data_IF_888481568040
#
_entry.id   IF_888481568040
#
_cell.length_a   1.000
_cell.length_b   1.000
_cell.length_c   1.000
_cell.angle_alpha   90.00
_cell.angle_beta   90.00
_cell.angle_gamma   90.00
#
_symmetry.space_group_name_H-M   'P 1'
#
loop_
_entity.id
_entity.type
_entity.pdbx_description
1 polymer ?
#
# COMPACT_ATOMS: atom_id res chain seq x y z
N UNK A 1 -47.19 -3.44 11.08
CA UNK A 1 -46.77 -4.03 9.26
C UNK A 1 -45.67 -4.71 9.26
N UNK A 2 -45.46 -5.88 9.38
CA UNK A 2 -44.58 -6.80 8.61
C UNK A 2 -43.27 -6.96 7.57
N UNK A 3 -43.93 -6.07 6.32
CA UNK A 3 -44.07 -5.80 4.90
C UNK A 3 -42.63 -4.89 4.73
N UNK A 4 -43.02 -3.54 5.85
CA UNK A 4 -42.40 -2.65 5.82
C UNK A 4 -40.98 -2.84 6.85
N UNK A 5 -41.28 -3.75 7.80
CA UNK A 5 -39.83 -4.17 8.69
C UNK A 5 -39.36 -5.15 7.85
N UNK A 6 -39.34 -6.06 6.95
CA UNK A 6 -38.91 -7.30 6.46
C UNK A 6 -37.84 -6.09 5.03
N UNK A 7 -38.51 -4.96 4.52
CA UNK A 7 -37.49 -3.92 3.43
C UNK A 7 -36.88 -3.23 4.21
N UNK A 8 -37.06 -2.93 5.67
CA UNK A 8 -36.45 -1.87 6.02
C UNK A 8 -35.07 -2.81 6.68
N UNK A 9 -34.97 -3.84 6.76
CA UNK A 9 -34.08 -5.34 7.42
C UNK A 9 -33.05 -5.71 5.74
N UNK A 10 -33.72 -5.64 4.87
CA UNK A 10 -33.34 -5.59 3.88
C UNK A 10 -31.95 -4.67 3.34
N UNK A 11 -32.76 -3.24 3.54
CA UNK A 11 -32.17 -2.21 3.29
C UNK A 11 -30.67 -1.90 3.68
N UNK A 12 -31.22 -2.06 5.59
CA UNK A 12 -30.03 -2.08 6.49
C UNK A 12 -29.00 -3.41 6.16
N UNK A 13 -28.89 -4.57 5.45
CA UNK A 13 -28.16 -5.57 5.45
C UNK A 13 -27.69 -4.86 4.04
N UNK A 14 -27.77 -5.00 3.28
CA UNK A 14 -27.58 -3.95 1.90
C UNK A 14 -26.30 -2.94 2.75
N UNK A 15 -26.84 -2.00 3.03
CA UNK A 15 -26.13 -1.13 4.23
C UNK A 15 -24.50 -1.37 4.39
N UNK A 16 -24.84 -2.58 5.25
CA UNK A 16 -23.82 -3.04 6.04
C UNK A 16 -22.78 -3.62 5.15
N UNK A 17 -23.27 -4.50 4.12
CA UNK A 17 -22.39 -5.19 3.08
C UNK A 17 -21.66 -4.42 2.34
N UNK A 18 -22.35 -2.82 1.69
CA UNK A 18 -21.36 -2.17 1.07
C UNK A 18 -20.48 -1.04 2.25
N UNK A 19 -20.69 -1.12 3.19
CA UNK A 19 -19.87 -0.33 4.29
C UNK A 19 -18.78 -1.12 4.76
N UNK A 20 -18.77 -2.68 4.26
CA UNK A 20 -17.84 -3.63 4.38
C UNK A 20 -16.85 -3.41 3.81
N UNK A 21 -17.70 -3.56 2.23
CA UNK A 21 -16.50 -3.72 1.31
C UNK A 21 -15.53 -1.99 1.23
N UNK A 22 -16.18 -0.71 1.49
CA UNK A 22 -15.69 0.42 1.84
C UNK A 22 -14.51 0.36 2.36
N UNK A 23 -14.77 0.08 4.09
CA UNK A 23 -13.66 -0.83 4.83
C UNK A 23 -12.71 -0.91 4.47
N UNK A 24 -12.81 -2.40 3.54
CA UNK A 24 -12.03 -3.62 2.98
C UNK A 24 -11.23 -2.78 2.43
N UNK A 25 -11.81 -2.00 1.19
CA UNK A 25 -10.70 -1.25 0.01
C UNK A 25 -9.89 -0.31 0.74
N UNK A 26 -10.20 0.84 2.10
CA UNK A 26 -9.94 1.56 2.69
C UNK A 26 -8.40 1.08 3.47
N UNK A 27 -8.69 -0.45 3.62
CA UNK A 27 -8.11 -1.41 4.79
C UNK A 27 -6.38 -1.87 3.77
N UNK A 28 -6.99 -2.02 2.28
CA UNK A 28 -6.08 -2.36 1.30
C UNK A 28 -4.68 -1.12 0.90
N UNK A 29 -6.18 0.01 0.83
CA UNK A 29 -4.65 0.78 0.38
C UNK A 29 -4.07 1.47 2.01
N UNK A 30 -4.60 1.10 3.16
CA UNK A 30 -3.71 1.45 4.18
C UNK A 30 -2.72 0.61 4.26
N UNK A 31 -2.80 -1.15 3.76
CA UNK A 31 -1.46 -1.87 3.56
C UNK A 31 -0.75 -1.51 2.24
N UNK A 32 -1.37 -1.12 1.45
CA UNK A 32 -0.38 -0.52 0.27
C UNK A 32 0.72 0.62 0.60
N UNK A 33 0.30 1.37 1.46
CA UNK A 33 1.02 2.79 2.09
C UNK A 33 0.90 2.67 3.57
N UNK A 34 1.98 1.80 4.55
CA UNK A 34 1.35 1.38 5.84
C UNK A 34 2.02 2.67 6.54
N UNK A 35 2.58 3.93 6.06
CA UNK A 35 3.49 4.96 6.39
C UNK A 35 2.33 6.02 6.31
N UNK A 36 0.84 5.68 5.57
CA UNK A 36 0.55 7.24 5.49
C UNK A 36 0.24 8.33 6.36
N UNK A 37 -0.33 7.58 7.71
CA UNK A 37 -0.10 8.38 9.14
C UNK A 37 0.54 8.81 9.89
N UNK A 38 1.72 8.17 9.25
CA UNK A 38 3.09 9.09 9.99
C UNK A 38 4.03 10.25 8.70
N UNK A 39 3.32 9.77 7.47
CA UNK A 39 3.88 10.19 6.36
C UNK A 39 3.00 11.61 6.24
N UNK A 40 1.40 11.45 6.41
CA UNK A 40 0.44 12.50 6.10
C UNK A 40 -0.01 13.31 7.49
N UNK A 41 0.42 14.84 7.45
CA UNK A 41 0.01 15.05 8.29
C UNK A 41 -1.49 15.59 8.49
N UNK A 42 -2.59 15.02 9.49
CA UNK A 42 -4.06 15.34 9.28
C UNK A 42 -4.63 14.15 8.89
N UNK A 43 -3.88 13.28 7.94
CA UNK A 43 -4.52 12.10 7.70
C UNK A 43 -5.56 11.09 9.04
N UNK A 44 -5.02 11.00 10.22
CA UNK A 44 -5.64 10.29 11.12
C UNK A 44 -7.02 11.29 11.95
N UNK A 45 -6.65 12.33 11.64
CA UNK A 45 -7.78 13.45 12.28
C UNK A 45 -8.63 13.67 11.30
N UNK A 46 -8.54 13.22 9.45
CA UNK A 46 -9.57 13.95 8.99
C UNK A 46 -10.62 12.45 8.96
N UNK A 47 -11.88 12.84 8.57
CA UNK A 47 -13.07 12.15 8.46
C UNK A 47 -13.39 12.65 6.75
N UNK A 48 -13.19 11.21 6.07
CA UNK A 48 -13.49 11.45 5.00
C UNK A 48 -15.31 11.07 4.46
N UNK A 49 -15.67 11.35 3.36
CA UNK A 49 -17.28 11.07 2.94
C UNK A 49 -17.83 12.39 3.21
N UNK A 50 -19.16 12.09 3.91
CA UNK A 50 -20.46 13.22 3.56
C UNK A 50 -19.76 14.42 4.49
N UNK A 51 -20.16 15.58 4.21
CA UNK A 51 -19.40 16.90 4.36
C UNK A 51 -18.10 17.21 4.61
N UNK A 52 -17.16 16.09 4.43
CA UNK A 52 -15.59 16.37 4.05
C UNK A 52 -15.67 17.27 2.70
N UNK A 53 -14.94 18.73 2.77
CA UNK A 53 -15.39 19.73 1.71
C UNK A 53 -13.60 20.18 1.48
N UNK A 54 -13.12 19.24 0.49
CA UNK A 54 -11.99 19.25 -0.01
C UNK A 54 -11.21 18.29 -0.62
N UNK A 55 -9.79 18.49 -1.35
CA UNK A 55 -9.05 17.58 -1.32
C UNK A 55 -8.13 17.39 -0.38
N UNK A 56 -7.74 16.42 -0.16
CA UNK A 56 -6.72 15.86 0.99
C UNK A 56 -5.59 15.62 0.30
N UNK A 57 -4.44 16.08 1.33
CA UNK A 57 -2.89 16.59 0.36
C UNK A 57 -1.92 16.35 1.58
N UNK A 58 -0.83 15.34 0.49
CA UNK A 58 -0.06 14.65 1.36
C UNK A 58 1.50 15.18 0.07
N UNK A 59 2.03 16.32 0.39
CA UNK A 59 2.86 16.80 -0.91
C UNK A 59 4.04 15.93 -1.08
N UNK A 60 4.34 15.02 -0.18
CA UNK A 60 5.46 14.14 -0.71
C UNK A 60 5.15 12.64 -0.68
N UNK A 61 3.61 12.42 -0.69
CA UNK A 61 3.47 10.91 -0.93
C UNK A 61 1.78 11.46 -1.77
N UNK A 62 2.02 11.60 -3.18
CA UNK A 62 0.69 11.99 -3.57
C UNK A 62 -0.09 10.74 -4.08
N UNK A 63 0.20 10.00 -4.40
CA UNK A 63 -0.81 8.82 -4.46
C UNK A 63 -1.23 8.05 -3.26
N UNK A 64 -0.54 8.43 -2.01
CA UNK A 64 -1.45 8.55 -0.72
C UNK A 64 -2.67 9.56 -0.84
N UNK A 65 -2.17 10.48 -1.07
CA UNK A 65 -3.33 11.80 -1.31
C UNK A 65 -4.19 10.99 -2.11
N UNK A 66 -4.10 10.84 -3.63
CA UNK A 66 -5.09 10.18 -4.58
C UNK A 66 -5.79 9.20 -3.83
N UNK A 67 -5.44 7.86 -3.15
CA UNK A 67 -6.03 7.15 -2.27
C UNK A 67 -6.71 7.62 -1.67
N UNK A 68 -6.52 8.14 -0.31
CA UNK A 68 -7.11 8.91 0.22
C UNK A 68 -8.69 9.81 -0.20
N UNK A 69 -8.61 10.95 -1.24
CA UNK A 69 -9.41 11.10 -1.98
C UNK A 69 -10.28 10.10 -2.80
N UNK A 70 -9.72 8.90 -3.66
CA UNK A 70 -10.51 7.94 -3.77
C UNK A 70 -11.66 7.09 -2.68
N UNK A 71 -11.09 7.74 -1.64
CA UNK A 71 -12.39 6.91 -0.55
C UNK A 71 -12.98 7.99 0.04
N UNK A 72 -12.97 9.12 -0.03
CA UNK A 72 -13.64 10.25 0.01
C UNK A 72 -14.92 10.01 -1.01
N UNK A 73 -14.45 10.33 -2.45
CA UNK A 73 -15.86 10.38 -3.41
C UNK A 73 -16.42 8.84 -3.22
N UNK A 74 -15.91 7.86 -3.02
CA UNK A 74 -16.65 6.79 -2.78
C UNK A 74 -17.61 6.37 -1.37
N UNK A 75 -17.34 6.99 -0.46
CA UNK A 75 -17.95 7.52 0.83
C UNK A 75 -18.97 8.16 0.26
N UNK A 76 -18.90 9.48 -0.34
CA UNK A 76 -19.73 10.21 -0.70
C UNK A 76 -21.03 9.89 -1.67
N UNK A 77 -20.50 8.66 -2.13
CA UNK A 77 -20.91 7.77 -3.15
C UNK A 77 -21.13 8.42 -4.67
N UNK A 78 -20.27 9.29 -5.18
CA UNK A 78 -19.94 10.22 -6.64
C UNK A 78 -19.89 8.79 -7.20
N UNK A 79 -19.34 7.84 -7.21
CA UNK A 79 -18.99 6.68 -8.33
C UNK A 79 -20.43 5.73 -8.99
N UNK A 80 -21.40 5.81 -8.16
CA UNK A 80 -22.39 5.18 -9.03
C UNK A 80 -23.64 6.02 -9.60
N UNK A 81 -23.90 6.61 -9.99
CA UNK A 81 -25.18 7.15 -10.03
C UNK A 81 -26.38 5.98 -11.17
N UNK A 82 -27.50 5.37 -10.80
CA UNK A 82 -28.21 5.29 -11.66
C UNK A 82 -29.50 6.61 -11.44
N UNK A 83 -29.32 6.75 -12.86
CA UNK A 83 -30.10 7.91 -13.44
C UNK A 83 -29.66 9.10 -12.00
N UNK A 84 -30.34 9.21 -11.02
CA UNK A 84 -29.99 10.63 -9.91
C UNK A 84 -29.99 10.17 -8.71
N UNK A 85 -29.86 8.94 -8.71
CA UNK A 85 -29.39 7.79 -7.37
C UNK A 85 -28.25 7.52 -7.55
N UNK A 86 -27.80 8.14 -5.90
CA UNK A 86 -26.37 7.63 -5.70
C UNK A 86 -26.63 6.01 -5.18
N UNK A 87 -25.74 5.36 -6.16
CA UNK A 87 -25.58 3.71 -5.87
C UNK A 87 -24.36 3.63 -4.99
N UNK A 88 -24.03 2.27 -4.37
CA UNK A 88 -22.53 1.61 -3.98
C UNK A 88 -22.54 2.38 -2.76
N UNK A 89 -22.65 3.70 -1.82
CA UNK A 89 -22.29 4.15 -0.84
C UNK A 89 -23.42 3.61 0.64
N UNK A 90 -23.29 3.45 1.59
CA UNK A 90 -24.06 3.39 2.45
C UNK A 90 -24.49 4.94 2.79
N UNK A 91 -26.08 4.92 3.18
CA UNK A 91 -26.80 6.19 3.47
C UNK A 91 -25.82 7.03 4.07
N UNK A 92 -25.20 8.49 3.96
CA UNK A 92 -24.63 9.47 4.17
C UNK A 92 -23.38 8.86 5.13
N UNK A 93 -22.47 7.86 4.35
CA UNK A 93 -21.70 6.99 4.87
C UNK A 93 -19.92 8.30 5.63
N UNK A 94 -19.57 7.59 6.27
CA UNK A 94 -17.93 8.54 6.57
C UNK A 94 -16.94 7.65 7.04
N UNK A 95 -15.96 7.63 6.44
CA UNK A 95 -14.80 7.15 6.74
C UNK A 95 -13.84 7.55 7.59
N UNK A 96 -13.52 6.93 8.81
CA UNK A 96 -12.36 7.18 9.86
C UNK A 96 -11.45 6.38 9.91
N UNK A 97 -10.01 7.13 10.07
CA UNK A 97 -8.93 5.94 10.26
C UNK A 97 -8.08 6.71 12.01
N UNK A 98 -8.18 5.81 12.46
CA UNK A 98 -7.00 6.00 13.60
C UNK A 98 -6.07 4.86 13.96
N UNK A 99 -4.87 5.70 14.09
CA UNK A 99 -3.51 5.09 14.04
C UNK A 99 -2.84 5.10 15.71
N UNK A 100 -2.53 4.16 15.86
CA UNK A 100 -1.97 3.64 17.21
C UNK A 100 0.05 3.76 16.42
N UNK A 101 0.83 4.40 16.89
CA UNK A 101 2.11 4.27 16.83
C UNK A 101 2.45 2.80 17.87
N UNK A 102 3.43 2.42 17.18
CA UNK A 102 4.26 1.07 17.91
C UNK A 102 4.38 1.76 18.84
N UNK A 103 4.67 0.26 19.78
CA UNK A 103 4.95 0.85 21.63
C UNK A 103 6.23 -0.69 21.72
N UNK A 104 7.16 -0.12 22.77
CA UNK A 104 7.49 -1.14 23.22
C UNK A 104 6.68 -2.80 23.56
N UNK A 105 5.97 -2.89 23.40
CA UNK A 105 4.92 -4.03 23.83
C UNK A 105 3.51 -4.19 22.79
N UNK A 106 3.78 -3.40 22.07
CA UNK A 106 2.75 -3.96 20.86
C UNK A 106 2.82 -2.92 19.46
N UNK A 107 2.52 -4.06 18.47
CA UNK A 107 2.78 -3.11 16.98
C UNK A 107 2.06 -1.88 16.91
N UNK A 108 2.66 -1.51 15.58
CA UNK A 108 1.35 -0.13 15.35
C UNK A 108 -0.19 -1.04 14.69
N UNK A 109 -1.36 -0.27 15.01
CA UNK A 109 -2.38 -0.71 15.08
C UNK A 109 -2.87 0.45 13.95
N UNK A 110 -4.07 0.58 12.45
CA UNK A 110 -4.58 1.10 12.46
C UNK A 110 -5.57 0.88 13.13
N UNK A 111 -7.14 1.53 13.12
CA UNK A 111 -8.48 1.12 12.97
C UNK A 111 -9.14 2.03 12.12
N UNK A 112 -9.72 0.88 11.24
CA UNK A 112 -10.20 1.50 10.14
C UNK A 112 -11.75 1.81 10.60
N UNK A 113 -12.57 2.88 10.29
CA UNK A 113 -14.09 2.56 10.54
C UNK A 113 -14.49 3.00 9.83
N UNK A 114 -15.97 2.27 9.01
CA UNK A 114 -16.81 3.53 8.35
C UNK A 114 -18.18 3.37 9.15
N UNK A 115 -18.71 4.89 9.45
CA UNK A 115 -20.21 5.00 10.14
C UNK A 115 -21.19 5.31 8.64
N UNK A 116 -22.37 5.25 9.09
CA UNK A 116 -23.51 5.58 8.22
C UNK A 116 -24.78 5.60 9.01
N UNK A 117 -25.80 6.12 8.67
CA UNK A 117 -26.96 6.43 8.92
C UNK A 117 -27.86 5.20 8.69
N UNK A 118 -28.40 4.91 9.56
CA UNK A 118 -29.06 3.33 10.24
C UNK A 118 -30.95 4.42 9.64
N UNK A 119 -31.41 3.07 9.55
CA UNK A 119 -33.39 3.18 9.11
C UNK A 119 -33.91 3.04 10.52
N UNK A 120 -33.38 2.26 11.39
CA UNK A 120 -33.70 2.01 12.73
C UNK A 120 -33.23 2.41 13.67
N UNK A 121 -33.32 2.74 15.17
CA UNK A 121 -32.40 2.72 16.13
C UNK A 121 -31.16 1.57 16.60
N UNK A 122 -30.29 2.27 16.67
CA UNK A 122 -29.38 1.22 17.04
C UNK A 122 -29.05 1.14 18.69
N UNK A 123 -27.97 -0.15 19.07
CA UNK A 123 -27.67 0.01 20.00
C UNK A 123 -26.69 1.07 20.53
N UNK A 124 -26.54 2.12 21.36
CA UNK A 124 -25.36 2.70 21.30
C UNK A 124 -24.30 2.19 21.07
N UNK A 125 -23.50 2.23 19.85
CA UNK A 125 -21.82 1.93 20.12
C UNK A 125 -20.80 2.43 20.72
N UNK A 126 -20.51 1.54 21.35
CA UNK A 126 -19.37 2.16 22.14
C UNK A 126 -18.66 3.11 22.25
N UNK A 127 -18.66 3.81 23.38
CA UNK A 127 -17.78 5.21 23.36
C UNK A 127 -15.93 5.22 22.52
N UNK A 128 -15.64 4.09 22.34
CA UNK A 128 -14.89 3.33 22.28
C UNK A 128 -14.19 4.13 19.95
N UNK A 129 -15.63 4.06 19.56
CA UNK A 129 -15.73 4.04 18.26
C UNK A 129 -16.10 6.02 18.17
N UNK A 130 -15.23 6.41 17.66
CA UNK A 130 -16.07 7.95 17.77
C UNK A 130 -16.47 8.41 16.63
N UNK A 131 -16.12 7.59 15.00
CA UNK A 131 -16.49 8.00 13.93
C UNK A 131 -17.97 7.89 13.37
N UNK A 132 -18.42 9.39 13.37
CA UNK A 132 -19.38 9.98 13.16
C UNK A 132 -20.38 9.58 14.04
N UNK A 133 -19.91 9.85 15.16
CA UNK A 133 -20.70 10.25 16.56
C UNK A 133 -21.51 11.64 16.65
N UNK A 134 -22.54 11.18 16.79
CA UNK A 134 -23.32 12.43 17.45
C UNK A 134 -24.25 13.09 16.05
N UNK A 135 -23.38 12.48 15.03
CA UNK A 135 -23.88 13.15 13.21
C UNK A 135 -25.63 12.60 12.84
N UNK A 136 -25.85 11.10 13.16
CA UNK A 136 -26.86 10.79 13.27
C UNK A 136 -28.45 10.90 13.60
N UNK A 137 -28.40 12.05 14.51
CA UNK A 137 -29.78 12.07 15.45
C UNK A 137 -30.65 12.59 14.87
N UNK A 138 -31.73 11.82 14.22
CA UNK A 138 -33.14 12.24 13.64
C UNK A 138 -34.17 12.58 14.97
N UNK A 139 -34.30 13.33 15.38
CA UNK A 139 -35.33 13.35 16.34
C UNK A 139 -34.99 13.21 17.59
N UNK A 140 -34.13 13.07 18.16
CA UNK A 140 -33.78 12.48 19.10
C UNK A 140 -33.32 11.42 19.21
N UNK A 141 -33.63 10.64 18.21
CA UNK A 141 -32.96 9.01 18.20
C UNK A 141 -31.75 8.85 17.55
N UNK A 142 -30.68 8.03 17.71
CA UNK A 142 -29.43 8.01 17.40
C UNK A 142 -29.62 6.39 16.20
N UNK A 143 -29.94 7.00 15.31
CA UNK A 143 -29.41 5.85 14.18
C UNK A 143 -27.97 5.71 13.45
N UNK A 144 -27.19 6.16 14.38
CA UNK A 144 -25.63 5.75 13.68
C UNK A 144 -25.16 4.01 13.98
N UNK A 145 -25.14 3.74 12.92
CA UNK A 145 -24.38 2.37 12.42
C UNK A 145 -22.76 2.21 12.26
N UNK A 146 -21.92 1.42 12.57
CA UNK A 146 -20.97 1.42 12.41
C UNK A 146 -20.05 0.09 12.09
N UNK A 147 -19.35 0.13 11.10
CA UNK A 147 -18.18 -1.42 11.59
C UNK A 147 -16.79 -0.54 11.29
N UNK A 148 -16.13 -1.00 12.04
CA UNK A 148 -14.87 -1.62 12.56
C UNK A 148 -13.61 -2.42 12.42
N UNK A 149 -12.83 -2.18 11.67
CA UNK A 149 -11.51 -3.21 11.77
C UNK A 149 -10.13 -3.02 11.82
N UNK A 150 -9.55 -3.62 12.71
CA UNK A 150 -8.43 -3.47 13.60
C UNK A 150 -7.27 -3.96 12.26
N UNK A 151 -6.11 -3.20 12.39
CA UNK A 151 -5.13 -3.88 11.40
C UNK A 151 -3.93 -4.01 11.87
N UNK A 152 -3.28 -4.88 12.41
CA UNK A 152 -1.92 -4.46 13.06
C UNK A 152 -1.05 -4.20 11.95
N UNK A 153 -0.25 -3.37 11.64
CA UNK A 153 0.93 -3.05 10.48
C UNK A 153 2.10 -3.79 11.29
N UNK A 154 2.61 -5.32 11.13
CA UNK A 154 3.90 -5.75 11.45
C UNK A 154 4.91 -4.53 10.88
N UNK A 155 5.85 -4.81 11.84
CA UNK A 155 6.79 -3.68 11.91
C UNK A 155 7.77 -4.75 10.90
N UNK A 156 8.22 -4.23 9.79
CA UNK A 156 9.61 -3.92 9.09
C UNK A 156 10.62 -3.14 10.28
N UNK A 157 11.01 -4.14 11.23
CA UNK A 157 11.33 -2.92 12.26
C UNK A 157 13.03 -2.71 11.76
N UNK A 158 12.80 -1.11 11.97
CA UNK A 158 14.04 -0.79 11.90
C UNK A 158 14.93 -0.60 13.28
N UNK A 159 14.59 -1.49 14.04
CA UNK A 159 15.08 -1.80 15.41
C UNK A 159 16.73 -1.58 15.32
N UNK A 160 17.34 -1.16 16.01
CA UNK A 160 19.37 -1.61 16.35
C UNK A 160 18.96 -2.96 15.66
N UNK A 161 19.82 -3.26 14.96
CA UNK A 161 19.91 -4.25 14.66
C UNK A 161 21.15 -4.94 15.66
N UNK A 162 20.80 -4.89 17.18
CA UNK A 162 21.86 -5.30 18.43
C UNK A 162 21.33 -6.73 19.27
N UNK A 163 20.16 -8.02 19.01
CA UNK A 163 19.65 -8.30 19.78
C UNK A 163 19.56 -9.84 19.86
N UNK A 164 19.25 -9.99 18.13
CA UNK A 164 19.21 -11.65 17.69
C UNK A 164 20.02 -12.15 17.09
N UNK A 165 21.43 -11.94 17.20
CA UNK A 165 22.89 -12.57 16.84
C UNK A 165 23.56 -12.76 18.24
N UNK A 166 23.05 -12.38 19.35
CA UNK A 166 24.27 -12.59 20.86
C UNK A 166 24.10 -13.67 21.44
N UNK A 167 23.13 -14.92 20.95
CA UNK A 167 23.28 -15.72 21.94
C UNK A 167 24.22 -16.98 21.84
N UNK A 168 24.82 -16.62 20.56
CA UNK A 168 25.15 -18.16 20.16
C UNK A 168 26.62 -18.07 19.16
N UNK A 169 27.97 -17.70 20.06
CA UNK A 169 28.86 -17.25 18.83
C UNK A 169 29.50 -18.01 17.60
N UNK A 170 28.59 -18.65 17.22
CA UNK A 170 28.84 -19.44 15.47
C UNK A 170 27.87 -18.79 14.73
N UNK A 171 27.78 -18.00 13.82
CA UNK A 171 26.96 -18.50 12.65
C UNK A 171 27.35 -19.06 11.61
N UNK A 172 26.36 -19.90 11.15
CA UNK A 172 26.15 -20.93 10.30
C UNK A 172 26.53 -20.59 9.34
N UNK A 173 27.22 -21.14 7.91
CA UNK A 173 27.41 -20.74 6.89
C UNK A 173 26.05 -20.18 5.93
N UNK A 174 25.82 -19.15 5.26
CA UNK A 174 24.59 -18.70 4.47
C UNK A 174 24.64 -19.66 3.67
N UNK A 175 24.14 -21.01 3.37
CA UNK A 175 24.24 -21.85 2.31
C UNK A 175 22.71 -22.54 3.19
N UNK A 176 21.21 -22.03 2.29
CA UNK A 176 20.35 -23.46 2.75
C UNK A 176 20.79 -24.47 1.42
N UNK A 177 20.27 -26.25 2.35
CA UNK A 177 20.62 -26.83 1.18
C UNK A 177 20.43 -27.50 -0.49
N UNK A 178 19.41 -26.30 -1.10
CA UNK A 178 18.43 -26.25 -1.88
C UNK A 178 19.30 -25.49 -3.08
N UNK A 179 20.27 -25.18 -3.22
CA UNK A 179 21.21 -24.28 -3.91
C UNK A 179 20.25 -23.16 -4.83
N UNK A 180 19.50 -22.46 -4.07
CA UNK A 180 19.33 -21.14 -4.31
C UNK A 180 19.50 -20.47 -3.42
N UNK A 181 20.63 -19.08 -4.45
CA UNK A 181 20.69 -18.29 -3.51
C UNK A 181 19.53 -16.91 -3.47
N UNK A 182 18.71 -17.08 -2.68
CA UNK A 182 17.65 -16.25 -2.05
C UNK A 182 18.77 -15.70 -0.90
N UNK A 183 19.05 -14.49 -1.39
CA UNK A 183 19.42 -13.06 -0.69
C UNK A 183 19.85 -11.90 -1.20
N UNK A 184 19.77 -11.28 -2.30
CA UNK A 184 20.40 -10.29 -2.93
C UNK A 184 20.47 -9.42 -1.94
N UNK A 185 21.51 -8.87 -0.87
CA UNK A 185 21.50 -7.62 -0.33
C UNK A 185 22.76 -7.00 -0.13
N UNK A 186 23.46 -6.22 -0.54
CA UNK A 186 23.87 -4.92 0.86
C UNK A 186 23.30 -3.61 0.56
N UNK A 187 22.31 -2.84 1.02
CA UNK A 187 21.93 -2.54 1.52
C UNK A 187 21.80 -1.97 3.29
N UNK A 188 22.76 -2.27 3.45
CA UNK A 188 22.85 -2.29 5.44
C UNK A 188 21.69 -1.02 5.45
N UNK A 189 21.13 -1.78 6.63
CA UNK A 189 20.02 -0.97 7.19
C UNK A 189 19.82 0.05 8.00
N UNK A 190 20.95 1.13 7.97
CA UNK A 190 21.08 2.57 8.56
C UNK A 190 21.74 3.43 8.19
N UNK A 191 21.78 3.59 6.50
CA UNK A 191 22.78 4.13 6.03
C UNK A 191 22.01 4.56 4.30
N UNK A 192 21.52 3.59 4.05
CA UNK A 192 21.62 3.50 2.52
C UNK A 192 19.94 3.70 1.86
N UNK A 193 19.41 4.34 2.39
CA UNK A 193 18.25 5.36 1.33
C UNK A 193 19.31 6.44 0.86
N UNK A 194 19.47 6.15 -0.64
CA UNK A 194 20.61 6.66 -1.57
C UNK A 194 19.89 8.21 -1.59
N UNK A 195 20.93 9.42 -1.64
CA UNK A 195 20.77 10.88 -1.00
C UNK A 195 20.05 11.04 -2.26
N UNK A 196 18.83 11.68 -1.89
CA UNK A 196 17.75 11.77 -3.19
C UNK A 196 15.94 11.27 -3.32
N UNK A 197 16.16 10.64 -2.26
CA UNK A 197 14.84 10.03 -2.55
C UNK A 197 14.60 9.24 -4.06
N UNK A 198 13.68 7.98 -3.70
CA UNK A 198 13.38 7.18 -5.71
C UNK A 198 12.53 7.79 -6.15
N UNK A 199 12.81 7.35 -7.44
CA UNK A 199 12.25 8.43 -8.47
C UNK A 199 11.52 7.21 -9.75
N UNK A 200 10.33 7.28 -9.95
CA UNK A 200 9.77 5.86 -11.16
C UNK A 200 10.48 6.90 -12.08
N UNK A 201 11.07 5.91 -12.92
CA UNK A 201 11.64 5.98 -14.22
C UNK A 201 9.95 6.19 -15.49
N UNK A 202 9.75 7.53 -15.66
CA UNK A 202 9.10 7.62 -16.56
C UNK A 202 9.49 9.33 -16.93
N UNK A 203 8.60 9.65 -18.15
CA UNK A 203 8.10 9.02 -18.98
C UNK A 203 8.82 7.93 -19.61
N UNK A 204 8.48 7.04 -21.03
CA UNK A 204 8.83 6.40 -21.80
C UNK A 204 9.28 6.64 -22.75
N UNK A 205 10.44 5.71 -23.05
CA UNK A 205 11.51 6.25 -24.01
C UNK A 205 11.83 5.47 -25.45
N UNK A 206 12.63 5.75 -26.51
CA UNK A 206 12.89 4.43 -27.55
C UNK A 206 13.36 3.50 -27.02
N UNK A 207 14.27 3.47 -25.43
CA UNK A 207 14.99 1.40 -25.17
C UNK A 207 13.57 1.70 -24.17
N UNK A 208 12.97 1.80 -23.18
CA UNK A 208 11.74 1.61 -23.02
C UNK A 208 10.84 2.14 -22.54
N UNK A 209 9.59 0.80 -22.09
CA UNK A 209 8.22 1.07 -22.21
C UNK A 209 7.49 1.28 -20.85
N UNK A 210 6.21 1.46 -20.86
CA UNK A 210 5.64 1.05 -19.48
C UNK A 210 4.05 0.37 -20.10
N UNK A 211 3.78 -0.81 -19.37
CA UNK A 211 2.51 -1.15 -19.64
C UNK A 211 1.96 -1.54 -18.10
N UNK A 212 0.51 -0.68 -18.22
CA UNK A 212 0.26 -0.26 -16.44
C UNK A 212 1.66 -0.02 -15.76
N UNK A 213 1.51 -0.82 -14.12
CA UNK A 213 3.00 -0.73 -13.52
C UNK A 213 4.35 -1.21 -13.55
N UNK A 214 4.65 -1.92 -14.75
CA UNK A 214 5.98 -2.92 -15.69
C UNK A 214 6.28 -1.89 -16.07
N UNK A 215 7.72 -1.61 -15.87
CA UNK A 215 8.39 -1.37 -17.18
C UNK A 215 9.14 -2.14 -17.80
N UNK A 216 9.71 -2.11 -19.31
CA UNK A 216 10.06 -3.25 -20.33
C UNK A 216 11.03 -2.26 -20.70
N UNK A 217 12.25 -3.21 -21.13
CA UNK A 217 12.99 -2.71 -22.10
C UNK A 217 12.73 -3.15 -23.50
N UNK A 218 12.88 -2.15 -25.02
CA UNK A 218 13.19 -2.88 -25.93
C UNK A 218 14.67 -2.44 -26.39
N UNK A 219 15.58 -2.64 -25.54
CA UNK A 219 16.46 -1.93 -25.69
C UNK A 219 17.55 -1.93 -24.58
N UNK A 220 18.67 -2.06 -24.67
CA UNK A 220 19.78 -2.18 -23.52
C UNK A 220 19.63 -0.60 -22.84
N UNK A 221 19.29 -0.55 -21.89
CA UNK A 221 18.89 1.21 -21.43
C UNK A 221 19.68 1.62 -20.38
N UNK A 222 20.36 2.68 -20.18
CA UNK A 222 20.92 3.39 -19.12
C UNK A 222 20.00 4.50 -18.67
N UNK A 223 20.05 4.37 -17.23
CA UNK A 223 19.47 5.16 -16.54
C UNK A 223 20.16 5.47 -15.35
N UNK A 224 19.86 6.72 -14.98
CA UNK A 224 20.99 7.77 -13.46
C UNK A 224 19.83 7.88 -12.19
N UNK A 225 20.23 8.23 -11.24
CA UNK A 225 19.75 8.50 -9.99
C UNK A 225 19.12 7.04 -9.30
N UNK A 226 18.49 7.32 -8.71
CA UNK A 226 17.48 5.81 -7.50
C UNK A 226 16.43 5.67 -8.23
N UNK A 227 16.15 4.37 -8.77
CA UNK A 227 14.80 4.26 -8.94
C UNK A 227 14.30 3.17 -8.82
N UNK A 228 12.56 3.37 -8.26
CA UNK A 228 11.82 2.54 -8.05
C UNK A 228 10.84 2.19 -8.96
N UNK A 229 10.14 0.83 -8.91
CA UNK A 229 9.35 0.42 -9.85
C UNK A 229 8.67 -1.08 -9.27
N UNK A 230 6.99 -0.93 -9.57
CA UNK A 230 6.76 -2.42 -8.96
C UNK A 230 7.23 -3.50 -9.87
N UNK A 231 7.16 -3.57 -11.29
CA UNK A 231 7.66 -4.70 -12.14
C UNK A 231 8.80 -4.08 -13.23
N UNK A 232 9.67 -5.16 -13.37
CA UNK A 232 10.56 -5.12 -14.21
C UNK A 232 10.91 -6.56 -15.25
N UNK A 233 10.39 -5.73 -16.30
CA UNK A 233 10.69 -6.88 -17.89
C UNK A 233 12.02 -6.92 -18.29
N UNK A 234 12.90 -7.52 -18.01
CA UNK A 234 14.14 -6.77 -19.01
C UNK A 234 14.15 -7.33 -20.16
N UNK A 235 13.76 -8.78 -21.03
CA UNK A 235 12.71 -8.76 -22.28
C UNK A 235 14.45 -8.69 -23.28
N UNK A 236 15.07 -9.58 -22.77
CA UNK A 236 16.30 -9.43 -23.10
C UNK A 236 17.88 -8.69 -23.06
N UNK A 237 17.40 -8.09 -22.82
CA UNK A 237 18.30 -6.73 -22.60
C UNK A 237 19.10 -6.38 -20.99
N UNK A 238 20.05 -5.35 -21.04
CA UNK A 238 20.46 -4.93 -19.77
C UNK A 238 20.29 -3.63 -19.68
N UNK A 239 19.76 -3.28 -17.92
CA UNK A 239 19.24 -2.28 -17.51
C UNK A 239 20.89 -1.82 -16.90
N UNK A 240 21.35 -0.53 -17.53
CA UNK A 240 22.35 -0.64 -16.62
C UNK A 240 22.20 1.02 -15.55
N UNK A 241 22.05 1.13 -14.12
CA UNK A 241 22.14 2.41 -13.53
C UNK A 241 23.22 3.20 -13.10
N UNK A 242 23.70 4.44 -14.05
CA UNK A 242 24.70 4.97 -13.35
C UNK A 242 24.21 6.18 -12.13
N UNK A 243 25.05 6.06 -11.20
CA UNK A 243 24.99 7.38 -10.17
C UNK A 243 23.85 6.97 -9.12
N UNK A 244 23.21 5.64 -9.24
CA UNK A 244 22.26 5.46 -8.02
C UNK A 244 21.57 4.03 -7.76
N UNK A 245 20.79 4.07 -7.14
CA UNK A 245 20.43 2.35 -6.75
C UNK A 245 19.12 2.20 -7.66
N UNK A 246 19.02 0.88 -7.46
CA UNK A 246 17.14 0.13 -8.04
C UNK A 246 16.83 -0.39 -6.98
N UNK A 247 15.20 -0.41 -6.91
CA UNK A 247 14.49 -1.05 -6.13
C UNK A 247 13.35 -1.60 -6.66
N UNK A 248 13.12 -2.92 -6.70
CA UNK A 248 12.21 -3.20 -7.81
C UNK A 248 11.03 -4.32 -6.96
N UNK A 249 9.87 -4.56 -7.02
CA UNK A 249 9.30 -5.26 -6.47
C UNK A 249 8.83 -6.68 -7.33
N UNK A 250 9.38 -7.02 -8.32
CA UNK A 250 8.81 -8.18 -8.95
C UNK A 250 9.82 -7.81 -10.08
N UNK A 251 10.50 -9.26 -10.87
CA UNK A 251 10.63 -9.46 -12.45
C UNK A 251 9.51 -9.84 -13.17
N UNK A 252 8.64 -8.95 -13.70
CA UNK A 252 7.91 -9.56 -14.43
C UNK A 252 7.60 -9.41 -16.16
N UNK A 253 7.21 -10.16 -17.07
CA UNK A 253 6.78 -9.83 -17.87
C UNK A 253 5.74 -9.94 -18.94
N UNK A 254 4.52 -10.36 -17.90
CA UNK A 254 3.62 -10.93 -17.82
C UNK A 254 2.53 -9.83 -18.91
N UNK A 255 2.86 -8.62 -18.61
CA UNK A 255 2.52 -7.45 -19.73
C UNK A 255 2.76 -7.24 -20.97
N UNK A 256 3.68 -7.95 -21.66
CA UNK A 256 4.37 -7.98 -22.55
C UNK A 256 4.46 -8.40 -23.32
N UNK A 257 4.05 -8.86 -24.60
CA UNK A 257 3.37 -10.33 -25.78
C UNK A 257 4.81 -10.35 -25.64
N UNK A 258 5.05 -11.72 -25.79
CA UNK A 258 6.24 -12.92 -25.74
C UNK A 258 7.76 -12.60 -25.12
N UNK A 259 7.85 -11.43 -23.75
CA UNK A 259 8.46 -11.00 -22.84
C UNK A 259 9.06 -12.11 -22.31
N UNK A 260 10.10 -11.97 -22.11
CA UNK A 260 10.87 -13.18 -21.55
C UNK A 260 11.91 -12.23 -20.21
N UNK A 261 11.57 -13.20 -19.20
CA UNK A 261 12.42 -12.32 -17.92
C UNK A 261 13.86 -12.72 -17.62
N UNK A 262 14.74 -12.47 -18.97
CA UNK A 262 16.51 -12.65 -19.10
C UNK A 262 16.54 -11.42 -19.37
N UNK A 263 17.91 -11.38 -18.71
CA UNK A 263 18.82 -9.98 -19.14
C UNK A 263 19.65 -9.47 -18.01
N UNK A 264 19.71 -7.99 -18.05
CA UNK A 264 20.81 -8.17 -16.67
C UNK A 264 20.90 -6.49 -16.28
N UNK A 265 20.74 -6.91 -14.89
CA UNK A 265 20.95 -5.05 -14.09
C UNK A 265 21.95 -5.23 -13.69
N UNK A 266 22.81 -4.03 -14.47
CA UNK A 266 23.67 -3.66 -13.99
C UNK A 266 24.23 -2.15 -13.30
N UNK A 267 25.07 -2.54 -12.09
CA UNK A 267 25.45 -1.44 -11.42
C UNK A 267 26.39 -0.99 -11.49
N UNK A 268 26.82 0.32 -11.71
CA UNK A 268 28.07 1.00 -12.38
C UNK A 268 28.98 1.16 -11.05
N UNK A 269 28.75 1.51 -9.78
CA UNK A 269 29.23 2.03 -8.74
C UNK A 269 29.04 1.05 -7.53
N UNK A 270 30.12 0.96 -6.68
CA UNK A 270 29.85 0.16 -5.42
C UNK A 270 29.35 0.96 -4.34
N UNK A 271 29.04 1.83 -4.31
CA UNK A 271 27.78 2.53 -3.51
C UNK A 271 26.66 2.68 -3.90
N UNK A 272 26.42 1.42 -4.67
CA UNK A 272 24.64 1.50 -5.59
C UNK A 272 23.74 0.45 -4.59
N UNK A 273 22.93 0.03 -4.87
CA UNK A 273 22.39 -0.93 -4.18
C UNK A 273 21.07 -1.42 -4.64
N UNK A 274 20.68 -2.73 -4.91
CA UNK A 274 20.14 -3.37 -5.69
C UNK A 274 18.97 -3.89 -4.75
N UNK A 275 17.82 -3.72 -4.56
CA UNK A 275 17.14 -3.92 -3.59
C UNK A 275 15.45 -4.03 -3.96
N UNK A 276 15.21 -6.09 -3.70
CA UNK A 276 14.16 -6.76 -4.41
C UNK A 276 13.11 -6.51 -3.03
N UNK A 277 11.75 -5.68 -3.33
CA UNK A 277 11.05 -5.40 -1.90
C UNK A 277 10.20 -6.47 -2.01
N UNK A 278 9.46 -6.97 -0.99
CA UNK A 278 9.11 -8.27 -1.17
C UNK A 278 7.54 -7.97 -0.46
N UNK A 279 6.69 -7.68 -1.35
CA UNK A 279 5.27 -7.59 -0.28
C UNK A 279 4.15 -9.02 -1.01
N UNK A 280 4.89 -10.00 -0.01
CA UNK A 280 3.76 -11.18 0.85
C UNK A 280 3.92 -12.04 -0.45
N UNK A 281 4.17 -12.05 -1.84
CA UNK A 281 4.36 -13.29 -2.59
C UNK A 281 5.59 -13.82 -2.57
N UNK A 282 5.86 -15.28 -2.87
CA UNK A 282 6.90 -16.33 -3.28
C UNK A 282 7.40 -15.84 -4.58
N UNK A 283 8.18 -14.84 -4.92
CA UNK A 283 9.06 -14.65 -6.38
C UNK A 283 10.23 -14.80 -6.27
N UNK A 284 10.88 -15.47 -6.36
CA UNK A 284 12.64 -15.71 -7.39
C UNK A 284 12.83 -14.69 -8.34
N UNK A 285 14.15 -14.78 -8.15
CA UNK A 285 14.90 -13.72 -9.61
C UNK A 285 14.74 -15.02 -10.28
N UNK A 286 14.26 -15.10 -11.39
CA UNK A 286 14.05 -15.86 -12.51
C UNK A 286 14.95 -16.15 -13.16
N UNK A 287 15.10 -17.41 -13.34
CA UNK A 287 16.42 -18.03 -13.99
C UNK A 287 16.96 -17.33 -15.52
N UNK A 288 17.62 -16.90 -15.93
CA UNK A 288 18.36 -15.63 -16.92
C UNK A 288 18.64 -14.08 -16.59
N UNK A 289 18.04 -13.46 -15.59
CA UNK A 289 18.08 -12.28 -14.60
C UNK A 289 19.59 -12.71 -14.22
N UNK A 290 20.34 -11.34 -14.59
CA UNK A 290 21.93 -11.61 -14.17
C UNK A 290 21.76 -10.24 -13.04
N UNK A 291 22.09 -9.68 -11.41
CA UNK A 291 22.53 -8.68 -11.22
C UNK A 291 24.09 -8.38 -10.95
N UNK A 292 24.26 -8.00 -12.09
CA UNK A 292 25.92 -7.24 -11.53
C UNK A 292 26.28 -6.08 -10.53
N UNK A 293 27.02 -6.25 -9.76
CA UNK A 293 27.20 -5.15 -8.62
C UNK A 293 29.08 -5.17 -8.71
N UNK A 294 29.87 -4.00 -8.80
CA UNK A 294 31.06 -4.22 -8.98
C UNK A 294 31.83 -4.06 -7.53
N UNK A 295 31.07 -4.74 -6.78
CA UNK A 295 31.88 -5.27 -5.16
C UNK A 295 31.95 -6.87 -5.06
N UNK A 296 32.99 -7.05 -5.19
CA UNK A 296 33.41 -8.40 -5.29
C UNK A 296 32.94 -9.49 -4.22
N UNK A 297 32.19 -9.06 -3.68
CA UNK A 297 31.39 -9.76 -1.96
C UNK A 297 30.41 -10.76 -2.68
N UNK A 298 30.04 -11.20 -3.39
CA UNK A 298 29.08 -12.19 -4.21
C UNK A 298 29.51 -13.39 -3.96
#
# INVERSE_FOLDING_TARGET
NLQNRSLTAELEASNRVYASILAEYMIERIKADPNIATNCSGFTSTTFGVDYIGNFSCPSFTQSAAAANDWDDLLDGDHQVMNTAAMGAPTQARGCVKYQAKTTTAPAKYRVSVAWRGFSASATSASAATCGLNLYNVSGVDLRRIISYDILIPLISSGPVSERCKDLGTCPEPCESDNSCEDAEPCSSSTGAPSGGWTAASPSSGSYGYTGHSMYLTANTTLSGNLTMTDLCLNGHSLTINNGSIEIEEFNCHQVSNGSNVGSVILTDTTQCYRHDYLDHNHSIPSGVNIQHPSAAD
#
